data_IF_713792234146
#
_entry.id   IF_713792234146
#
_cell.length_a   1.000
_cell.length_b   1.000
_cell.length_c   1.000
_cell.angle_alpha   90.00
_cell.angle_beta   90.00
_cell.angle_gamma   90.00
#
_symmetry.space_group_name_H-M   'P 1'
#
loop_
_entity.id
_entity.type
_entity.pdbx_description
1 polymer ?
#
# COMPACT_ATOMS: atom_id res chain seq x y z
N UNK A 1 25.51 -8.46 -29.58
CA UNK A 1 25.21 -7.24 -28.83
C UNK A 1 23.56 -7.00 -29.29
N UNK A 2 22.68 -7.74 -28.01
CA UNK A 2 21.61 -7.32 -27.92
C UNK A 2 21.04 -7.02 -26.69
N UNK A 3 21.89 -7.17 -25.71
CA UNK A 3 21.44 -6.79 -24.54
C UNK A 3 20.66 -6.01 -24.24
N UNK A 4 21.30 -4.85 -24.98
CA UNK A 4 20.10 -3.40 -24.57
C UNK A 4 18.66 -3.29 -24.76
N UNK A 5 18.12 -4.13 -25.76
CA UNK A 5 16.56 -3.80 -26.11
C UNK A 5 16.19 -5.40 -25.38
N UNK A 6 16.58 -6.32 -24.68
CA UNK A 6 16.62 -7.27 -23.69
C UNK A 6 16.05 -6.73 -22.26
N UNK A 7 17.03 -6.21 -22.04
CA UNK A 7 17.29 -5.44 -20.65
C UNK A 7 15.58 -4.76 -20.96
N UNK A 8 15.85 -4.11 -21.62
CA UNK A 8 14.50 -2.63 -21.95
C UNK A 8 12.92 -3.39 -21.94
N UNK A 9 13.10 -4.68 -22.39
CA UNK A 9 11.61 -5.41 -22.26
C UNK A 9 11.45 -6.29 -21.25
N UNK A 10 12.37 -6.83 -20.38
CA UNK A 10 12.41 -6.52 -19.08
C UNK A 10 12.02 -5.73 -18.37
N UNK A 11 12.26 -4.55 -18.34
CA UNK A 11 11.70 -3.32 -17.43
C UNK A 11 10.31 -3.01 -17.83
N UNK A 12 10.12 -3.35 -18.79
CA UNK A 12 8.50 -3.25 -19.37
C UNK A 12 7.69 -4.17 -18.84
N UNK A 13 7.96 -5.17 -18.89
CA UNK A 13 7.07 -6.48 -18.44
C UNK A 13 6.81 -6.14 -16.82
N UNK A 14 7.85 -5.58 -15.98
CA UNK A 14 7.82 -5.27 -14.55
C UNK A 14 7.22 -4.06 -14.21
N UNK A 15 6.50 -3.34 -14.99
CA UNK A 15 6.29 -1.82 -15.20
C UNK A 15 4.49 -2.18 -15.29
N UNK A 16 4.02 -3.30 -15.60
CA UNK A 16 2.73 -4.07 -15.64
C UNK A 16 1.85 -4.27 -14.04
N UNK A 17 2.67 -4.42 -12.92
CA UNK A 17 2.42 -4.16 -11.56
C UNK A 17 1.18 -2.95 -11.07
N UNK A 18 0.57 -2.43 -12.00
CA UNK A 18 -0.11 -1.37 -11.51
C UNK A 18 -0.95 -2.01 -10.19
N UNK A 19 -0.41 -1.47 -9.26
CA UNK A 19 -1.28 -2.18 -8.08
C UNK A 19 -2.72 -1.82 -7.82
N UNK A 20 -3.51 -2.04 -7.87
CA UNK A 20 -5.11 -1.49 -7.40
C UNK A 20 -5.67 -0.75 -6.50
N UNK A 21 -5.27 0.61 -7.01
CA UNK A 21 -5.33 1.43 -6.12
C UNK A 21 -7.11 2.16 -6.89
N UNK A 22 -7.44 3.37 -5.39
CA UNK A 22 -8.99 3.50 -5.36
C UNK A 22 -8.11 4.86 -6.17
N UNK A 23 -7.83 5.11 -7.35
CA UNK A 23 -7.95 6.43 -8.12
C UNK A 23 -9.08 6.58 -8.85
N UNK A 24 -9.71 7.83 -8.23
CA UNK A 24 -10.74 8.49 -9.14
C UNK A 24 -10.03 8.71 -10.72
N UNK A 25 -10.22 7.35 -11.44
CA UNK A 25 -10.31 7.94 -12.94
C UNK A 25 -11.22 6.62 -13.83
N UNK A 26 -11.40 7.34 -14.83
CA UNK A 26 -12.51 6.30 -16.19
C UNK A 26 -12.32 5.24 -16.05
N UNK A 27 -11.24 4.50 -15.54
CA UNK A 27 -11.42 3.12 -15.77
C UNK A 27 -11.22 2.56 -13.99
N UNK A 28 -12.20 2.26 -12.92
CA UNK A 28 -12.05 1.00 -12.08
C UNK A 28 -11.50 -0.14 -12.36
N UNK A 29 -10.26 -0.38 -11.83
CA UNK A 29 -9.75 -1.90 -12.12
C UNK A 29 -10.69 -2.73 -11.30
N UNK A 30 -11.68 -3.55 -12.30
CA UNK A 30 -12.45 -4.11 -11.71
C UNK A 30 -12.30 -5.35 -11.03
N UNK A 31 -10.59 -6.04 -10.20
CA UNK A 31 -10.24 -6.90 -9.36
C UNK A 31 -10.33 -5.81 -7.86
N UNK A 32 -10.22 -4.14 -7.63
CA UNK A 32 -10.05 -3.53 -7.18
C UNK A 32 -10.95 -3.27 -5.93
N UNK A 33 -11.67 -3.25 -5.15
CA UNK A 33 -12.81 -3.27 -3.65
C UNK A 33 -12.41 -1.99 -2.99
N UNK A 34 -12.97 -0.57 -3.16
CA UNK A 34 -12.60 0.34 -2.76
C UNK A 34 -13.90 0.82 -1.30
N UNK A 35 -13.27 0.65 -0.30
CA UNK A 35 -14.04 1.12 0.85
C UNK A 35 -13.40 1.72 1.85
N UNK A 36 -13.91 2.23 2.97
CA UNK A 36 -13.51 3.47 3.59
C UNK A 36 -12.08 3.01 4.73
N UNK A 37 -11.59 3.98 4.31
CA UNK A 37 -10.14 3.54 5.54
C UNK A 37 -10.54 3.56 7.08
N UNK A 38 -10.42 2.20 7.43
CA UNK A 38 -11.04 2.03 9.36
C UNK A 38 -9.81 1.79 9.91
N UNK A 39 -8.77 1.81 9.43
CA UNK A 39 -7.46 1.62 10.41
C UNK A 39 -6.66 2.78 10.91
N UNK A 40 -6.95 3.01 12.18
CA UNK A 40 -6.77 4.22 12.53
C UNK A 40 -5.09 4.83 12.70
N UNK A 41 -4.56 3.75 12.36
CA UNK A 41 -3.02 3.86 12.75
C UNK A 41 -2.57 4.96 11.31
N UNK A 42 -3.61 4.59 10.35
CA UNK A 42 -3.55 4.98 9.13
C UNK A 42 -4.15 6.65 8.60
N UNK A 43 -5.11 6.80 9.53
CA UNK A 43 -5.74 8.01 9.37
C UNK A 43 -5.32 9.44 9.12
N UNK A 44 -4.28 9.66 9.80
CA UNK A 44 -3.30 10.89 9.41
C UNK A 44 -2.97 11.19 7.75
N UNK A 45 -3.36 9.59 7.24
CA UNK A 45 -3.43 9.95 5.71
C UNK A 45 -3.84 10.70 4.88
N UNK A 46 -3.41 11.31 4.06
CA UNK A 46 -4.35 12.20 2.98
C UNK A 46 -5.22 11.71 1.87
N UNK A 47 -5.74 10.87 2.60
CA UNK A 47 -6.52 10.17 2.11
C UNK A 47 -7.65 9.01 2.77
N UNK A 48 -9.36 8.59 1.91
CA UNK A 48 -10.22 8.22 2.91
C UNK A 48 -10.34 7.08 2.77
N UNK A 49 -10.46 6.67 1.58
CA UNK A 49 -9.96 5.05 0.87
C UNK A 49 -9.46 4.25 0.63
N UNK A 50 -9.50 3.30 0.51
CA UNK A 50 -8.37 2.24 0.09
C UNK A 50 -8.82 0.74 -0.40
N UNK A 51 -7.73 0.27 -1.19
CA UNK A 51 -8.07 -0.72 -1.81
C UNK A 51 -7.90 -2.37 -1.63
N UNK A 52 -8.79 -2.57 -1.68
CA UNK A 52 -8.26 -4.63 -1.51
C UNK A 52 -8.64 -4.96 -2.94
N UNK A 53 -7.37 -6.19 -3.27
CA UNK A 53 -6.61 -6.73 -1.79
C UNK A 53 -4.94 -5.52 -2.03
N UNK A 54 -4.70 -5.48 -1.12
CA UNK A 54 -3.55 -4.69 -0.77
C UNK A 54 -2.27 -5.96 -1.39
N UNK A 55 -0.64 -4.56 -1.57
CA UNK A 55 0.21 -5.38 -2.01
C UNK A 55 0.49 -6.85 -1.27
N UNK A 56 0.03 -7.02 -0.01
CA UNK A 56 0.58 -8.00 1.09
C UNK A 56 -0.23 -8.72 1.06
N UNK A 57 -1.40 -8.58 -0.46
CA UNK A 57 -2.69 -9.92 -0.39
C UNK A 57 -4.22 -9.83 0.45
N UNK A 58 -4.35 -9.18 1.85
CA UNK A 58 -5.62 -8.98 2.37
C UNK A 58 -5.85 -8.06 1.71
N UNK A 59 -7.62 -9.13 2.02
CA UNK A 59 -8.61 -8.73 1.69
C UNK A 59 -9.25 -7.93 2.00
N UNK A 60 -9.17 -7.64 3.44
CA UNK A 60 -10.57 -7.24 3.98
C UNK A 60 -9.48 -6.35 5.17
N UNK A 61 -10.37 -4.53 5.93
CA UNK A 61 -9.89 -4.12 6.95
C UNK A 61 -9.56 -4.78 8.37
N UNK A 62 -10.67 -5.62 8.96
CA UNK A 62 -10.29 -7.17 9.70
C UNK A 62 -9.01 -7.68 9.40
N UNK A 63 -8.40 -8.37 8.48
CA UNK A 63 -7.55 -8.81 8.53
C UNK A 63 -5.85 -7.90 8.49
N UNK A 64 -6.18 -7.08 7.59
CA UNK A 64 -5.15 -6.14 8.33
C UNK A 64 -4.87 -5.16 9.70
N UNK A 65 -6.06 -5.50 9.85
CA UNK A 65 -5.81 -4.89 11.74
C UNK A 65 -5.40 -5.91 12.84
N UNK A 66 -5.42 -7.43 12.09
CA UNK A 66 -4.77 -8.53 13.06
C UNK A 66 -3.84 -9.03 12.06
N UNK A 67 -2.89 -7.71 10.83
CA UNK A 67 -1.89 -8.46 10.59
C UNK A 67 -0.82 -7.82 11.71
N UNK A 68 0.63 -8.78 11.82
CA UNK A 68 1.79 -8.06 12.55
C UNK A 68 1.99 -7.40 12.28
N UNK A 69 2.11 -6.82 10.70
CA UNK A 69 2.66 -5.84 9.94
C UNK A 69 1.71 -4.65 10.32
N UNK A 70 0.66 -4.62 10.95
CA UNK A 70 -0.17 -3.49 11.32
C UNK A 70 -0.03 -3.23 13.00
N UNK A 71 0.28 -4.68 13.31
CA UNK A 71 0.54 -4.07 14.67
C UNK A 71 1.71 -3.86 15.46
N UNK A 72 2.83 -4.01 14.00
CA UNK A 72 3.99 -3.36 14.81
C UNK A 72 4.33 -1.99 14.03
N UNK A 73 3.77 -1.35 12.64
CA UNK A 73 3.50 0.12 12.39
C UNK A 73 3.00 1.02 13.95
N UNK A 74 2.16 0.11 14.50
CA UNK A 74 1.64 1.25 16.03
C UNK A 74 2.25 1.39 16.98
N UNK A 75 3.64 0.31 17.01
CA UNK A 75 4.57 0.09 18.14
C UNK A 75 6.01 0.93 17.44
N UNK A 76 6.27 1.52 15.94
CA UNK A 76 7.18 1.40 15.72
C UNK A 76 7.98 2.85 16.19
N UNK A 77 6.64 4.17 16.28
CA UNK A 77 7.18 4.68 17.46
C UNK A 77 7.92 4.84 18.67
N UNK A 78 7.55 4.30 19.57
CA UNK A 78 7.76 3.67 20.58
C UNK A 78 9.01 3.28 20.69
N UNK A 79 9.35 1.89 19.46
CA UNK A 79 11.30 1.40 19.24
C UNK A 79 11.85 2.12 19.04
N UNK A 80 11.77 2.99 18.31
CA UNK A 80 12.27 4.22 17.49
C UNK A 80 12.22 5.73 18.63
N UNK A 81 12.46 5.32 19.82
CA UNK A 81 12.20 6.91 20.75
C UNK A 81 11.61 7.52 20.23
N UNK A 82 10.79 7.94 19.29
CA UNK A 82 10.52 9.24 18.81
C UNK A 82 11.63 9.85 17.54
N UNK A 83 12.65 8.90 16.92
CA UNK A 83 13.96 9.60 16.06
C UNK A 83 13.61 9.46 14.55
N UNK A 84 12.34 8.34 14.37
CA UNK A 84 12.35 8.45 13.05
C UNK A 84 10.72 9.31 12.37
N UNK A 85 10.77 9.98 11.14
CA UNK A 85 10.23 10.88 11.17
C UNK A 85 8.96 10.33 10.64
N UNK A 86 7.79 10.73 11.53
CA UNK A 86 6.43 10.33 10.98
C UNK A 86 5.79 9.88 9.34
N UNK A 87 6.72 9.93 8.57
CA UNK A 87 6.68 9.32 7.54
C UNK A 87 7.16 7.77 7.06
N UNK A 88 7.69 7.20 7.93
CA UNK A 88 7.96 5.72 8.11
C UNK A 88 6.24 4.93 8.19
N UNK A 89 5.50 5.77 9.23
CA UNK A 89 4.33 5.25 9.42
C UNK A 89 3.31 5.95 8.00
N UNK A 90 3.30 6.96 7.81
CA UNK A 90 2.37 6.98 6.43
C UNK A 90 2.67 5.84 5.44
N UNK A 91 4.11 5.53 4.73
CA UNK A 91 4.74 4.92 4.36
C UNK A 91 4.71 3.26 4.67
N UNK A 92 4.52 2.69 5.86
CA UNK A 92 3.43 1.50 6.46
C UNK A 92 2.05 1.12 5.58
N UNK A 93 1.66 2.89 5.56
CA UNK A 93 0.23 2.65 5.37
C UNK A 93 -0.09 2.55 4.06
N UNK A 94 0.58 3.08 2.77
CA UNK A 94 0.90 3.10 1.69
C UNK A 94 0.91 1.70 0.93
N UNK A 95 1.29 0.72 1.96
CA UNK A 95 1.42 -0.91 1.90
C UNK A 95 -0.02 -1.31 2.19
N UNK A 96 -0.37 -1.16 3.58
CA UNK A 96 -0.98 -1.77 4.23
C UNK A 96 -2.83 -1.46 3.93
N UNK A 97 -2.62 -0.38 3.51
CA UNK A 97 -3.99 0.20 3.15
C UNK A 97 -3.81 1.08 1.97
N UNK A 98 -3.42 0.91 1.11
CA UNK A 98 -3.37 2.07 -0.53
C UNK A 98 -4.34 2.40 -0.92
N UNK A 99 -4.17 3.80 -1.31
CA UNK A 99 -4.92 4.25 -2.09
C UNK A 99 -5.60 3.55 -2.99
#
# INVERSE_FOLDING_TARGET
>A
MPLLPLLLATLALLATSAHPGCRPGPDPDPAATCVDLRLRTCADAAYNRTAFPTPLEHRSWEVVESSPEYMLLGVLHFLLEGQCNPDLRLLGCSVLAPR
#
